data_IF_538284267428
#
_entry.id   IF_538284267428
#
_cell.length_a   1.000
_cell.length_b   1.000
_cell.length_c   1.000
_cell.angle_alpha   90.00
_cell.angle_beta   90.00
_cell.angle_gamma   90.00
#
_symmetry.space_group_name_H-M   'P 1'
#
loop_
_entity.id
_entity.type
_entity.pdbx_description
1 polymer ?
#
# COMPACT_ATOMS: atom_id res chain seq x y z
N UNK A 1 69.24 41.07 -6.21
CA UNK A 1 68.70 40.59 -5.47
C UNK A 1 67.15 40.75 -6.26
N UNK A 2 66.71 39.61 -6.57
CA UNK A 2 65.48 39.78 -6.75
C UNK A 2 64.83 38.06 -6.75
N UNK A 3 64.08 37.97 -5.40
CA UNK A 3 63.22 36.14 -5.01
C UNK A 3 62.19 36.08 -6.25
N UNK A 4 62.70 34.71 -6.85
CA UNK A 4 61.32 34.13 -7.63
C UNK A 4 60.76 33.67 -6.79
N UNK A 5 59.34 33.74 -6.73
CA UNK A 5 57.94 32.68 -6.61
C UNK A 5 57.72 32.39 -7.62
N UNK A 6 57.51 30.70 -7.83
CA UNK A 6 56.90 29.94 -8.64
C UNK A 6 55.69 29.72 -7.64
N UNK A 7 54.31 30.82 -8.28
CA UNK A 7 53.17 30.02 -8.22
C UNK A 7 52.76 28.63 -8.43
N UNK A 8 52.60 27.87 -8.27
CA UNK A 8 51.85 26.37 -8.35
C UNK A 8 50.36 26.49 -8.68
N UNK A 9 50.23 26.42 -9.79
CA UNK A 9 48.19 25.99 -9.90
C UNK A 9 47.79 25.18 -9.37
N UNK A 10 46.96 25.99 -8.34
CA UNK A 10 45.92 24.63 -7.17
C UNK A 10 45.07 23.88 -8.04
N UNK A 11 45.17 22.66 -8.53
CA UNK A 11 44.36 22.20 -9.47
C UNK A 11 42.87 21.52 -8.35
N UNK A 12 42.00 22.45 -8.78
CA UNK A 12 40.55 22.56 -7.88
C UNK A 12 39.89 21.10 -9.09
N UNK A 13 40.31 20.00 -9.05
CA UNK A 13 39.87 19.05 -9.13
C UNK A 13 39.44 17.87 -8.02
N UNK A 14 37.79 17.63 -8.21
CA UNK A 14 37.59 17.25 -6.94
C UNK A 14 35.88 16.67 -6.88
N UNK A 15 35.30 18.24 -7.80
CA UNK A 15 33.93 17.35 -7.81
C UNK A 15 33.39 16.46 -8.66
N UNK A 16 32.85 15.56 -8.10
CA UNK A 16 32.39 14.07 -8.89
C UNK A 16 31.14 15.07 -10.20
N UNK A 17 31.40 14.29 -11.16
CA UNK A 17 30.47 14.61 -12.57
C UNK A 17 28.83 14.77 -11.72
N UNK A 18 28.09 15.58 -12.11
CA UNK A 18 26.44 15.57 -11.72
C UNK A 18 26.29 14.38 -12.00
N UNK A 19 25.25 13.37 -10.75
CA UNK A 19 24.82 12.14 -10.81
C UNK A 19 23.79 12.28 -11.97
N UNK A 20 23.42 12.20 -12.73
CA UNK A 20 22.01 11.64 -13.91
C UNK A 20 21.46 10.51 -13.68
N UNK A 21 20.18 10.71 -12.47
CA UNK A 21 19.20 9.93 -12.35
C UNK A 21 18.37 9.71 -13.34
N UNK A 22 17.56 8.08 -13.50
CA UNK A 22 16.27 8.23 -13.87
C UNK A 22 15.10 9.19 -13.44
N UNK A 23 13.98 9.55 -13.93
CA UNK A 23 13.02 10.24 -13.54
C UNK A 23 11.81 9.56 -14.16
N UNK A 24 10.84 8.90 -13.68
CA UNK A 24 9.79 8.45 -14.44
C UNK A 24 8.52 9.62 -14.28
N UNK A 25 8.51 10.92 -14.01
CA UNK A 25 7.68 11.72 -13.61
C UNK A 25 6.33 11.55 -13.34
N UNK A 26 6.14 10.50 -12.26
CA UNK A 26 5.01 10.83 -11.97
C UNK A 26 3.73 11.54 -11.33
N UNK A 27 2.64 11.57 -11.64
CA UNK A 27 1.35 12.29 -11.29
C UNK A 27 1.72 12.61 -10.10
N UNK A 28 0.85 13.60 -9.05
CA UNK A 28 0.93 13.68 -7.69
C UNK A 28 -0.86 12.83 -7.12
N UNK A 29 -1.37 12.79 -6.16
CA UNK A 29 -2.17 12.35 -5.37
C UNK A 29 -3.22 12.87 -5.80
N UNK A 30 -4.04 12.36 -6.48
CA UNK A 30 -5.38 12.82 -7.02
C UNK A 30 -6.58 13.25 -6.00
N UNK A 31 -6.21 12.94 -4.56
CA UNK A 31 -6.67 13.20 -3.38
C UNK A 31 -6.64 14.47 -3.01
N UNK A 32 -5.38 14.62 -2.67
CA UNK A 32 -5.03 15.47 -1.78
C UNK A 32 -5.33 15.34 -0.04
N UNK A 33 -5.91 16.63 0.28
CA UNK A 33 -6.67 16.66 1.40
C UNK A 33 -7.88 16.29 1.81
N UNK A 34 -8.56 16.05 0.25
CA UNK A 34 -9.92 15.53 0.19
C UNK A 34 -11.05 14.95 1.59
N UNK A 35 -9.98 13.45 1.81
CA UNK A 35 -10.64 13.44 3.07
C UNK A 35 -10.63 13.89 4.59
N UNK A 36 -9.97 15.38 4.60
CA UNK A 36 -9.93 15.85 5.90
C UNK A 36 -10.67 17.27 6.02
N UNK A 37 -11.82 18.04 4.96
CA UNK A 37 -12.41 19.19 5.38
C UNK A 37 -14.25 18.97 4.81
N UNK A 38 -14.65 20.13 4.95
CA UNK A 38 -16.01 19.79 5.25
C UNK A 38 -16.90 21.42 5.70
N UNK A 39 -17.82 22.07 4.73
CA UNK A 39 -18.52 23.51 4.67
C UNK A 39 -19.87 23.29 4.35
N UNK A 40 -20.80 23.68 5.13
CA UNK A 40 -22.49 23.92 5.27
C UNK A 40 -23.03 25.17 5.15
N UNK A 41 -23.92 25.05 3.99
CA UNK A 41 -25.03 26.25 3.94
C UNK A 41 -26.56 25.90 4.08
N UNK A 42 -27.38 26.80 4.41
CA UNK A 42 -28.98 26.38 4.79
C UNK A 42 -29.63 26.84 3.76
N UNK A 43 -30.88 27.06 3.52
CA UNK A 43 -32.28 26.61 4.85
C UNK A 43 -33.33 26.84 3.61
N UNK A 44 -34.62 26.80 4.33
CA UNK A 44 -35.81 25.91 4.84
C UNK A 44 -37.05 25.87 4.96
N UNK A 45 -38.33 25.03 6.02
CA UNK A 45 -39.22 25.53 5.89
C UNK A 45 -39.99 24.92 7.33
N UNK A 46 -41.00 25.90 7.67
CA UNK A 46 -41.92 25.48 9.61
C UNK A 46 -42.62 24.52 9.81
N UNK A 47 -42.99 23.89 9.07
CA UNK A 47 -43.81 22.30 9.87
C UNK A 47 -43.09 21.24 9.81
N UNK A 48 -41.51 21.49 9.58
CA UNK A 48 -40.61 20.49 10.25
C UNK A 48 -40.35 20.77 11.49
N UNK A 49 -40.03 21.68 12.41
CA UNK A 49 -39.74 22.17 13.51
C UNK A 49 -40.18 21.61 14.60
N UNK A 50 -41.78 20.81 14.45
CA UNK A 50 -42.33 20.14 15.76
C UNK A 50 -41.56 18.60 15.95
N UNK A 51 -41.76 18.12 14.58
CA UNK A 51 -41.16 16.64 14.64
C UNK A 51 -39.63 16.48 15.01
N UNK A 52 -39.23 17.75 14.21
CA UNK A 52 -37.38 18.19 14.73
C UNK A 52 -37.30 18.40 16.25
N UNK A 53 -38.34 18.60 16.94
CA UNK A 53 -38.06 18.75 18.63
C UNK A 53 -37.87 17.29 18.90
N UNK A 54 -39.20 16.60 18.60
CA UNK A 54 -38.84 15.04 18.92
C UNK A 54 -37.42 13.84 18.71
N UNK A 55 -37.38 14.46 17.37
CA UNK A 55 -36.40 14.17 16.86
C UNK A 55 -35.40 14.07 17.25
N UNK A 56 -35.27 15.09 18.26
CA UNK A 56 -33.67 15.89 18.78
C UNK A 56 -33.50 15.42 19.71
N UNK A 57 -34.53 15.00 20.52
CA UNK A 57 -35.12 14.21 22.46
C UNK A 57 -34.05 13.06 22.30
N UNK A 58 -34.48 12.61 20.98
CA UNK A 58 -34.22 11.42 20.54
C UNK A 58 -32.88 10.75 20.09
N UNK A 59 -32.39 11.32 19.38
CA UNK A 59 -30.59 11.92 19.27
C UNK A 59 -29.81 12.36 20.33
N UNK A 60 -30.24 12.98 21.11
CA UNK A 60 -29.49 13.28 21.97
C UNK A 60 -29.46 12.47 23.18
N UNK A 61 -30.53 11.66 23.52
CA UNK A 61 -30.41 10.34 24.48
C UNK A 61 -29.39 9.62 23.78
N UNK A 62 -29.19 9.49 22.65
CA UNK A 62 -28.33 8.36 22.03
C UNK A 62 -26.85 8.85 21.79
N UNK A 63 -26.73 10.07 21.97
CA UNK A 63 -25.76 10.41 22.35
C UNK A 63 -25.24 10.48 23.77
N UNK A 64 -25.62 10.55 24.70
CA UNK A 64 -25.49 10.89 26.24
C UNK A 64 -25.27 9.00 26.08
N UNK A 65 -25.93 7.84 25.97
CA UNK A 65 -25.75 6.84 26.66
C UNK A 65 -24.51 6.45 26.62
N UNK A 66 -23.86 5.54 27.75
CA UNK A 66 -23.26 4.86 27.96
C UNK A 66 -21.65 3.97 26.99
N UNK A 67 -20.64 4.46 26.50
CA UNK A 67 -19.87 3.32 25.53
C UNK A 67 -19.30 2.45 26.24
N UNK A 68 -19.43 1.35 25.80
CA UNK A 68 -19.13 -0.03 25.73
C UNK A 68 -18.60 -1.26 24.65
N UNK A 69 -17.94 -1.99 24.72
CA UNK A 69 -16.98 -2.61 23.41
C UNK A 69 -18.36 -3.29 22.15
N UNK A 70 -19.36 -3.69 22.83
CA UNK A 70 -20.21 -3.60 21.98
C UNK A 70 -21.23 -2.97 21.34
N UNK A 71 -20.96 -1.45 21.70
CA UNK A 71 -21.91 -0.66 21.36
C UNK A 71 -20.83 0.39 20.57
N UNK A 72 -19.27 0.86 21.04
CA UNK A 72 -18.60 1.44 19.98
C UNK A 72 -18.37 1.92 18.97
N UNK A 73 -18.38 1.04 17.48
CA UNK A 73 -19.03 1.12 15.90
C UNK A 73 -19.87 1.59 16.01
N UNK A 74 -20.74 0.84 16.98
CA UNK A 74 -22.14 2.00 16.43
C UNK A 74 -22.60 3.73 16.60
N UNK A 75 -21.57 3.42 18.17
CA UNK A 75 -21.29 5.14 18.60
C UNK A 75 -20.80 5.94 17.58
N UNK A 76 -19.63 5.70 17.31
CA UNK A 76 -18.95 6.50 15.95
C UNK A 76 -19.32 6.74 14.87
N UNK A 77 -20.05 5.48 14.25
CA UNK A 77 -21.30 5.93 12.95
C UNK A 77 -22.38 6.96 13.70
N UNK A 78 -22.86 6.53 14.78
CA UNK A 78 -23.87 7.42 15.00
C UNK A 78 -23.25 8.65 15.07
N UNK A 79 -22.37 9.48 15.65
CA UNK A 79 -22.08 10.72 15.86
C UNK A 79 -21.15 11.45 14.23
N UNK A 80 -21.15 10.38 13.35
CA UNK A 80 -20.54 10.71 12.22
C UNK A 80 -21.99 11.09 11.41
N UNK A 81 -22.75 9.99 11.62
CA UNK A 81 -24.33 10.72 10.78
C UNK A 81 -24.98 11.52 11.49
N UNK A 82 -25.04 12.25 12.66
CA UNK A 82 -25.10 13.42 13.41
C UNK A 82 -24.58 14.53 12.82
N UNK A 83 -23.41 14.44 12.44
CA UNK A 83 -22.20 15.68 11.97
C UNK A 83 -22.50 15.73 10.27
N UNK A 84 -22.89 14.42 9.67
CA UNK A 84 -23.00 14.70 7.86
C UNK A 84 -24.23 15.16 7.87
N UNK A 85 -25.15 14.56 8.75
CA UNK A 85 -26.72 14.90 8.76
C UNK A 85 -27.11 16.69 8.78
N UNK A 86 -25.76 17.42 9.10
CA UNK A 86 -26.14 19.24 9.40
C UNK A 86 -26.77 19.30 10.48
N UNK A 87 -26.59 18.40 11.30
CA UNK A 87 -27.63 18.46 12.66
C UNK A 87 -26.65 18.62 13.92
N UNK A 88 -25.15 18.27 13.80
CA UNK A 88 -24.65 18.48 14.96
C UNK A 88 -24.80 19.88 15.78
N UNK A 89 -24.86 20.96 15.26
CA UNK A 89 -24.63 22.08 16.03
C UNK A 89 -26.22 22.16 17.16
N UNK A 90 -27.09 21.20 16.78
CA UNK A 90 -27.74 20.72 17.93
C UNK A 90 -27.26 20.41 19.45
N UNK A 91 -26.36 19.43 19.18
CA UNK A 91 -25.76 18.44 20.09
C UNK A 91 -24.36 18.48 20.32
N UNK A 92 -23.45 19.95 20.38
CA UNK A 92 -22.13 19.95 20.34
C UNK A 92 -21.53 19.78 21.59
N UNK A 93 -22.41 20.01 22.53
CA UNK A 93 -22.33 19.47 24.64
C UNK A 93 -22.48 18.07 24.61
N UNK A 94 -22.99 17.28 23.80
CA UNK A 94 -23.59 15.72 23.87
C UNK A 94 -22.35 15.16 22.74
N UNK A 95 -22.30 15.46 21.60
CA UNK A 95 -20.70 15.53 21.01
C UNK A 95 -19.85 15.08 21.47
N UNK A 96 -18.94 16.75 22.35
CA UNK A 96 -17.78 16.72 22.74
C UNK A 96 -17.73 15.71 23.70
N UNK A 97 -18.83 15.62 24.52
CA UNK A 97 -19.02 14.48 25.42
C UNK A 97 -18.81 13.21 25.00
N UNK A 98 -19.23 12.97 24.04
CA UNK A 98 -19.21 10.77 23.77
C UNK A 98 -17.47 11.38 23.24
N UNK A 99 -17.06 12.06 22.47
CA UNK A 99 -15.66 11.94 21.80
C UNK A 99 -14.93 12.26 22.58
N UNK A 100 -14.60 13.07 24.28
CA UNK A 100 -13.64 12.73 25.25
C UNK A 100 -14.23 11.31 25.69
N UNK A 101 -15.11 10.61 26.17
CA UNK A 101 -15.20 9.32 26.23
C UNK A 101 -14.35 8.36 25.46
N UNK A 102 -14.88 8.36 23.74
CA UNK A 102 -14.16 7.98 23.01
C UNK A 102 -12.42 7.78 22.55
N UNK A 103 -11.80 9.04 23.15
CA UNK A 103 -10.59 9.36 23.26
C UNK A 103 -9.99 8.82 24.53
N UNK A 104 -10.70 8.89 25.76
CA UNK A 104 -10.08 7.91 26.66
C UNK A 104 -9.92 6.50 27.06
N UNK A 105 -10.88 6.38 26.28
CA UNK A 105 -10.97 4.81 25.85
C UNK A 105 -10.30 4.20 24.77
N UNK A 106 -10.37 4.75 23.79
CA UNK A 106 -9.45 4.36 22.61
C UNK A 106 -8.03 5.00 22.20
N UNK A 107 -7.71 6.03 22.91
CA UNK A 107 -6.06 6.26 22.90
C UNK A 107 -5.78 6.45 23.59
N UNK A 108 -4.12 5.84 24.08
CA UNK A 108 -2.71 5.88 25.21
C UNK A 108 -1.92 7.17 24.20
N UNK A 109 -1.36 7.97 25.08
CA UNK A 109 -0.39 8.98 24.24
C UNK A 109 -0.42 9.78 23.45
N UNK A 110 -1.28 9.55 23.06
CA UNK A 110 -2.31 10.64 21.65
C UNK A 110 -2.57 9.34 20.57
N UNK A 111 -1.97 7.98 20.72
CA UNK A 111 -1.91 6.85 19.88
C UNK A 111 -3.09 6.17 19.92
N UNK A 112 -4.34 6.10 18.64
CA UNK A 112 -5.15 5.15 18.69
C UNK A 112 -4.54 3.96 19.35
N UNK A 113 -5.43 3.12 20.29
CA UNK A 113 -5.06 1.63 20.69
C UNK A 113 -6.74 0.71 20.23
N UNK A 114 -5.85 -0.43 19.54
CA UNK A 114 -6.94 -1.07 18.89
C UNK A 114 -8.24 -1.95 20.08
N UNK A 115 -8.98 -1.94 19.55
CA UNK A 115 -10.35 -2.45 19.63
C UNK A 115 -10.73 -3.67 19.40
N UNK A 116 -10.93 -4.70 19.71
CA UNK A 116 -11.69 -5.70 19.63
C UNK A 116 -12.64 -5.84 18.28
N UNK A 117 -12.18 -6.00 16.89
CA UNK A 117 -13.14 -6.12 15.83
C UNK A 117 -12.51 -4.50 15.13
N UNK A 118 -11.24 -4.11 15.13
CA UNK A 118 -10.60 -2.54 14.48
C UNK A 118 -10.38 -2.95 12.99
N UNK A 119 -11.57 -2.90 12.40
CA UNK A 119 -11.56 -2.24 11.06
C UNK A 119 -11.17 -0.75 10.07
N UNK A 120 -10.48 -0.95 9.47
CA UNK A 120 -9.59 0.38 8.88
C UNK A 120 -10.57 1.70 8.62
N UNK A 121 -12.02 1.14 8.41
CA UNK A 121 -13.44 2.55 8.17
C UNK A 121 -13.22 2.76 10.01
N UNK A 122 -13.40 1.79 10.89
CA UNK A 122 -13.68 2.79 12.10
C UNK A 122 -12.43 3.31 12.70
N UNK A 123 -11.14 2.59 12.20
CA UNK A 123 -10.24 3.30 12.72
C UNK A 123 -10.11 4.79 11.99
N UNK A 124 -10.21 4.70 10.62
CA UNK A 124 -10.35 5.93 10.19
C UNK A 124 -11.03 7.15 10.28
N UNK A 125 -12.43 6.48 10.92
CA UNK A 125 -13.70 7.54 11.56
C UNK A 125 -13.35 7.68 12.52
N UNK A 126 -12.56 7.01 13.85
CA UNK A 126 -12.32 7.35 14.74
C UNK A 126 -11.03 8.61 14.71
N UNK A 127 -9.92 7.87 13.91
CA UNK A 127 -9.01 9.33 13.48
C UNK A 127 -9.33 10.85 13.02
N UNK A 128 -10.42 10.71 12.28
CA UNK A 128 -11.07 11.84 11.83
C UNK A 128 -11.68 12.04 12.85
N UNK A 129 -13.10 11.86 13.38
CA UNK A 129 -13.81 12.80 14.50
C UNK A 129 -13.17 13.35 15.48
N UNK A 130 -11.93 12.73 15.83
CA UNK A 130 -10.96 13.00 17.08
C UNK A 130 -10.09 14.33 16.78
N UNK A 131 -9.63 13.90 15.28
CA UNK A 131 -8.86 15.26 14.64
C UNK A 131 -9.53 16.42 14.61
N UNK A 132 -11.21 15.83 14.11
CA UNK A 132 -11.44 17.51 13.88
C UNK A 132 -12.20 17.83 15.31
N UNK A 133 -12.63 17.25 16.05
CA UNK A 133 -12.98 17.99 17.42
C UNK A 133 -11.35 18.63 18.29
N UNK A 134 -10.50 18.63 17.39
CA UNK A 134 -8.98 19.26 18.34
C UNK A 134 -8.09 17.99 18.69
N UNK A 135 -8.60 17.30 19.41
CA UNK A 135 -7.68 15.94 19.62
C UNK A 135 -6.49 15.70 19.14
N UNK A 136 -5.19 15.65 19.34
CA UNK A 136 -4.41 15.44 18.57
C UNK A 136 -3.40 14.13 18.65
N UNK A 137 -4.35 13.73 17.64
CA UNK A 137 -4.16 11.83 17.71
C UNK A 137 -2.92 11.96 16.40
N UNK A 138 -1.92 11.06 17.19
CA UNK A 138 -0.74 10.44 15.83
C UNK A 138 -1.11 10.40 15.11
N UNK A 139 -0.30 10.26 14.20
CA UNK A 139 -0.14 9.49 12.60
C UNK A 139 -0.02 8.89 12.46
N UNK A 140 0.73 8.34 13.50
CA UNK A 140 1.63 6.89 13.31
C UNK A 140 1.14 5.27 12.75
N UNK A 141 -0.33 5.38 12.50
CA UNK A 141 -1.19 4.24 11.69
C UNK A 141 -1.45 4.98 10.23
N UNK A 142 -0.27 6.19 10.12
CA UNK A 142 -0.95 6.83 8.55
C UNK A 142 0.82 7.37 8.07
N UNK A 143 1.54 6.44 8.75
CA UNK A 143 3.41 6.57 8.60
C UNK A 143 3.65 7.31 7.16
N UNK A 144 3.08 7.19 6.08
CA UNK A 144 3.22 7.50 4.49
C UNK A 144 3.09 8.95 4.87
N UNK A 145 2.18 9.75 5.60
CA UNK A 145 2.08 11.32 5.50
C UNK A 145 3.29 11.99 6.53
N UNK A 146 3.64 11.12 7.73
CA UNK A 146 4.89 11.27 8.77
C UNK A 146 6.43 11.54 7.77
N UNK A 147 5.96 11.12 6.80
CA UNK A 147 7.48 10.55 5.73
C UNK A 147 7.26 11.84 4.65
N UNK A 148 6.32 12.39 4.62
CA UNK A 148 6.08 13.55 3.79
C UNK A 148 6.30 13.06 2.18
N UNK A 149 6.22 12.14 1.50
CA UNK A 149 6.59 11.60 0.34
C UNK A 149 6.86 12.34 -0.56
N UNK A 150 5.73 13.30 -0.95
CA UNK A 150 5.92 14.54 -1.89
C UNK A 150 7.17 15.69 -1.90
N UNK A 151 7.32 15.72 -0.87
CA UNK A 151 8.60 16.65 -0.16
C UNK A 151 9.94 15.96 -0.13
N UNK A 152 9.96 14.76 0.79
CA UNK A 152 11.37 13.84 1.27
C UNK A 152 11.52 12.89 -0.03
N UNK A 153 10.37 12.33 -0.92
CA UNK A 153 10.72 11.06 -2.04
C UNK A 153 10.19 11.51 -2.87
N UNK A 154 10.56 12.96 -3.61
CA UNK A 154 9.48 13.35 -4.52
C UNK A 154 9.57 12.40 -6.06
N UNK A 155 10.55 11.42 -6.15
CA UNK A 155 10.30 10.26 -7.24
C UNK A 155 9.24 8.88 -7.19
N UNK A 156 8.98 8.78 -5.46
CA UNK A 156 8.02 7.81 -5.23
C UNK A 156 6.28 8.25 -5.50
N UNK A 157 5.90 7.42 -6.22
CA UNK A 157 4.30 7.30 -6.56
C UNK A 157 3.42 7.60 -5.07
N UNK A 158 2.93 8.99 -4.92
CA UNK A 158 2.07 9.11 -3.87
C UNK A 158 0.36 8.37 -4.27
N UNK A 159 0.39 7.13 -4.21
CA UNK A 159 -0.63 5.97 -4.35
C UNK A 159 -1.42 4.97 -3.02
N UNK A 160 -1.80 6.00 -1.88
CA UNK A 160 -1.31 5.40 -0.55
C UNK A 160 -3.22 4.71 -0.31
N UNK A 161 -3.50 5.70 -1.23
CA UNK A 161 -5.52 5.20 -1.31
C UNK A 161 -5.65 4.75 -2.35
N UNK A 162 -4.89 4.03 -2.99
CA UNK A 162 -5.42 3.11 -4.14
C UNK A 162 -4.43 2.16 -3.49
N UNK A 163 -3.18 2.08 -2.87
CA UNK A 163 -3.00 0.59 -1.60
C UNK A 163 -3.91 0.04 -0.67
N UNK A 164 -5.00 1.12 -0.13
CA UNK A 164 -6.19 0.31 0.86
C UNK A 164 -7.29 0.37 -0.01
N UNK A 165 -7.58 0.65 -1.19
CA UNK A 165 -8.37 -0.17 -2.73
C UNK A 165 -7.98 -1.23 -3.01
N UNK A 166 -6.58 -1.38 -3.12
CA UNK A 166 -6.10 -2.62 -3.55
C UNK A 166 -6.36 -4.28 -2.55
N UNK A 167 -6.20 -3.29 -0.89
CA UNK A 167 -6.24 -4.16 -0.07
C UNK A 167 -7.64 -4.50 0.63
N UNK A 168 -8.66 -3.95 0.42
CA UNK A 168 -10.00 -3.79 0.22
C UNK A 168 -10.67 -4.88 -1.05
N UNK A 169 -9.97 -4.90 -2.34
CA UNK A 169 -10.12 -5.22 -3.24
C UNK A 169 -9.93 -6.77 -2.66
N UNK A 170 -9.15 -7.02 -1.54
CA UNK A 170 -8.14 -8.58 -1.26
C UNK A 170 -9.34 -9.45 0.04
N UNK A 171 -9.76 -8.13 1.25
CA UNK A 171 -10.45 -8.66 2.43
C UNK A 171 -11.66 -6.94 2.46
N UNK A 172 -12.65 -7.53 2.07
CA UNK A 172 -13.81 -6.37 2.36
C UNK A 172 -14.06 -6.78 3.56
N UNK A 173 -14.04 -7.93 4.19
CA UNK A 173 -15.01 -8.68 5.72
C UNK A 173 -14.27 -7.82 7.01
N UNK A 174 -14.96 -7.19 8.10
CA UNK A 174 -14.94 -6.49 8.95
C UNK A 174 -13.73 -6.79 9.86
N UNK A 175 -13.62 -8.08 9.95
CA UNK A 175 -12.92 -9.15 10.97
C UNK A 175 -11.43 -9.42 10.39
N UNK A 176 -11.49 -8.75 9.22
CA UNK A 176 -9.99 -8.89 8.42
C UNK A 176 -9.29 -7.82 8.50
N UNK A 177 -7.84 -7.60 9.47
CA UNK A 177 -7.21 -6.21 9.55
C UNK A 177 -6.46 -6.15 7.85
N UNK A 178 -6.68 -4.83 7.19
CA UNK A 178 -6.43 -4.78 6.12
C UNK A 178 -5.25 -3.70 6.20
N UNK A 179 -4.74 -3.33 7.02
CA UNK A 179 -3.60 -2.05 7.19
C UNK A 179 -2.00 -2.45 7.06
N UNK A 180 -1.89 -3.78 7.64
CA UNK A 180 -0.43 -4.57 7.25
C UNK A 180 -0.56 -4.79 5.74
N UNK A 181 -1.24 -5.15 4.73
CA UNK A 181 -1.22 -4.87 3.42
C UNK A 181 -0.97 -3.61 2.64
N UNK A 182 -2.15 -2.97 3.07
CA UNK A 182 -1.94 -1.53 2.51
C UNK A 182 -0.54 -1.07 2.62
N UNK A 183 0.05 -1.00 3.91
CA UNK A 183 1.13 -0.50 4.44
C UNK A 183 2.37 -1.08 3.29
N UNK A 184 2.70 -2.28 3.49
CA UNK A 184 3.08 -3.08 2.51
C UNK A 184 3.26 -3.12 0.79
N UNK A 185 1.79 -2.47 0.70
CA UNK A 185 1.89 -2.31 -0.63
C UNK A 185 2.89 -0.92 -1.16
N UNK A 186 2.00 0.30 -0.36
CA UNK A 186 3.03 1.26 -0.30
C UNK A 186 4.37 0.96 0.02
N UNK A 187 4.77 0.31 1.19
CA UNK A 187 6.37 0.40 1.21
C UNK A 187 6.69 -0.53 -0.18
N UNK A 188 6.03 -1.63 -0.87
CA UNK A 188 6.59 -2.02 -2.06
C UNK A 188 6.43 -1.44 -3.34
N UNK A 189 5.66 0.13 -3.65
CA UNK A 189 5.88 1.04 -4.46
C UNK A 189 6.75 1.94 -4.26
N UNK A 190 7.44 2.22 -2.84
CA UNK A 190 8.68 3.29 -2.47
C UNK A 190 9.62 2.10 -3.00
N UNK A 191 9.64 1.15 -2.86
CA UNK A 191 11.15 0.06 -2.95
C UNK A 191 11.02 0.39 -4.69
N UNK A 192 10.27 -0.04 -5.12
CA UNK A 192 10.17 -0.20 -7.15
C UNK A 192 10.27 1.27 -7.31
N UNK A 193 9.71 2.31 -6.97
CA UNK A 193 10.37 3.68 -7.26
C UNK A 193 11.57 3.93 -7.02
N UNK A 194 12.12 3.15 -6.07
CA UNK A 194 13.56 3.64 -5.76
C UNK A 194 14.55 2.86 -6.97
N UNK A 195 14.50 1.60 -7.09
CA UNK A 195 14.91 0.67 -8.01
C UNK A 195 14.99 1.03 -9.58
N UNK A 196 13.68 1.40 -9.90
CA UNK A 196 13.21 1.66 -11.59
C UNK A 196 14.02 3.16 -11.61
N UNK A 197 13.36 4.19 -10.75
CA UNK A 197 13.20 5.44 -11.22
C UNK A 197 14.22 6.13 -10.35
N UNK A 198 15.11 6.01 -9.62
CA UNK A 198 15.69 7.10 -9.40
C UNK A 198 17.59 6.68 -8.72
N UNK A 199 17.53 5.33 -7.94
CA UNK A 199 18.84 5.01 -7.42
C UNK A 199 19.68 4.46 -8.19
N UNK A 200 20.96 4.93 -7.93
CA UNK A 200 22.23 4.73 -9.09
C UNK A 200 22.46 2.91 -8.80
N UNK A 201 23.28 2.44 -9.74
CA UNK A 201 23.32 1.02 -9.13
C UNK A 201 24.23 0.74 -7.71
N UNK A 202 25.40 1.90 -7.96
CA UNK A 202 26.40 1.64 -6.37
C UNK A 202 25.53 2.22 -5.24
N UNK A 203 24.65 2.87 -5.05
CA UNK A 203 23.64 3.43 -3.78
C UNK A 203 22.38 2.27 -3.63
N UNK A 204 21.92 1.35 -4.90
CA UNK A 204 21.17 0.76 -5.15
C UNK A 204 21.97 -0.94 -4.01
N UNK A 205 23.07 -0.68 -4.67
CA UNK A 205 23.95 -2.07 -3.99
C UNK A 205 23.69 -2.05 -2.77
N UNK A 206 24.40 -0.91 -1.99
CA UNK A 206 24.47 -0.32 -0.64
C UNK A 206 22.77 -0.35 0.43
N UNK A 207 22.22 0.23 -0.72
CA UNK A 207 21.01 -0.75 -0.07
C UNK A 207 20.27 -1.58 -0.28
N UNK A 208 20.56 -2.31 -0.95
CA UNK A 208 20.63 -3.98 -1.09
C UNK A 208 21.01 -4.68 0.29
N UNK A 209 22.57 -4.71 0.31
CA UNK A 209 23.20 -5.27 1.70
C UNK A 209 22.87 -4.16 2.90
N UNK A 210 21.95 -3.78 2.97
CA UNK A 210 21.81 -2.94 4.26
C UNK A 210 20.33 -3.70 4.64
N UNK A 211 19.34 -3.95 3.74
CA UNK A 211 18.53 -4.95 3.80
C UNK A 211 18.71 -6.14 4.51
N UNK A 212 19.53 -6.79 3.70
CA UNK A 212 19.90 -8.22 3.61
C UNK A 212 20.57 -8.26 5.30
N UNK A 213 21.47 -7.08 5.95
CA UNK A 213 22.20 -6.93 7.05
C UNK A 213 21.13 -7.00 7.96
N UNK A 214 19.73 -5.96 7.89
CA UNK A 214 18.86 -5.96 8.51
C UNK A 214 19.01 -5.11 10.17
N UNK A 215 19.74 -4.12 10.07
CA UNK A 215 20.62 -3.89 10.91
C UNK A 215 20.32 -1.82 11.05
N UNK A 216 19.33 -1.18 11.51
CA UNK A 216 19.82 0.17 11.85
C UNK A 216 21.01 0.68 11.92
N UNK A 217 22.01 0.10 12.18
CA UNK A 217 22.85 1.00 12.01
C UNK A 217 23.97 1.25 10.50
N UNK A 218 22.98 0.29 9.57
CA UNK A 218 23.62 0.64 8.02
C UNK A 218 23.22 2.02 7.21
N UNK A 219 22.44 2.54 8.26
CA UNK A 219 21.70 3.75 7.96
C UNK A 219 22.52 5.20 7.85
N UNK A 220 24.32 4.86 7.95
CA UNK A 220 25.25 5.87 8.17
C UNK A 220 25.59 5.73 6.77
N UNK A 221 25.79 4.76 6.37
CA UNK A 221 26.09 4.03 5.04
C UNK A 221 25.31 4.69 3.61
N UNK A 222 24.44 4.83 4.13
CA UNK A 222 23.01 5.31 3.14
C UNK A 222 23.33 6.48 2.57
N UNK A 223 22.44 6.98 1.44
CA UNK A 223 22.42 8.41 1.28
C UNK A 223 21.35 8.89 1.97
N UNK A 224 20.96 10.17 2.04
CA UNK A 224 19.86 10.84 3.12
C UNK A 224 18.55 10.36 2.56
N UNK A 225 18.15 10.50 1.57
CA UNK A 225 16.77 9.57 0.70
C UNK A 225 16.54 8.32 1.48
N UNK A 226 17.58 7.73 0.60
CA UNK A 226 17.89 6.17 0.75
C UNK A 226 17.41 5.79 2.80
N UNK A 227 18.18 6.78 3.34
CA UNK A 227 17.81 6.94 4.88
C UNK A 227 16.48 6.27 5.44
N UNK A 228 15.41 7.59 4.72
CA UNK A 228 14.47 7.91 4.65
C UNK A 228 13.57 6.32 4.31
N UNK A 229 13.83 6.01 2.79
CA UNK A 229 13.29 4.55 2.44
C UNK A 229 13.27 3.51 4.02
N UNK A 230 14.82 2.83 4.26
CA UNK A 230 15.38 1.54 5.05
C UNK A 230 14.45 2.12 6.55
N UNK A 231 14.77 3.44 7.12
CA UNK A 231 13.66 3.62 8.62
C UNK A 231 12.48 3.40 8.26
N UNK A 232 11.45 3.92 7.31
CA UNK A 232 10.43 3.30 6.97
C UNK A 232 9.92 2.05 6.96
N UNK A 233 10.33 1.71 6.19
CA UNK A 233 10.92 -0.46 5.83
C UNK A 233 10.72 -0.96 7.61
N UNK A 234 12.02 -0.54 8.53
CA UNK A 234 12.11 -0.89 9.34
C UNK A 234 10.86 -0.40 10.75
N UNK A 235 10.42 0.86 10.70
CA UNK A 235 9.55 1.28 11.45
C UNK A 235 7.98 0.24 11.10
N UNK A 236 7.45 0.19 10.29
CA UNK A 236 6.44 -0.39 9.53
C UNK A 236 6.58 -1.94 10.35
N UNK A 237 7.76 -2.75 9.75
CA UNK A 237 8.18 -4.03 10.41
C UNK A 237 8.06 -3.91 11.89
N UNK A 238 8.53 -3.35 12.33
CA UNK A 238 8.44 -2.95 14.10
C UNK A 238 7.10 -3.05 14.43
N UNK A 239 5.84 -2.45 13.68
CA UNK A 239 4.87 -1.99 13.98
C UNK A 239 3.81 -3.37 13.75
N UNK A 240 4.24 -4.04 12.64
CA UNK A 240 3.58 -5.03 12.63
C UNK A 240 3.75 -6.35 13.65
N UNK A 241 5.39 -6.20 13.73
CA UNK A 241 5.85 -6.84 14.99
C UNK A 241 5.11 -6.97 16.24
N UNK A 242 5.34 -5.74 16.89
CA UNK A 242 4.60 -5.65 18.15
C UNK A 242 2.50 -6.00 17.96
N UNK A 243 2.18 -5.65 16.99
CA UNK A 243 0.87 -6.14 16.61
C UNK A 243 0.71 -7.45 17.07
N UNK A 244 1.20 -8.40 15.85
CA UNK A 244 1.44 -9.37 15.95
C UNK A 244 1.84 -10.42 17.09
N UNK A 245 2.90 -9.75 18.10
CA UNK A 245 2.97 -10.11 19.33
C UNK A 245 1.92 -10.20 20.47
N UNK A 246 0.92 -9.38 19.87
CA UNK A 246 -0.30 -8.98 21.14
C UNK A 246 -1.28 -10.17 21.24
N UNK A 247 -1.22 -10.70 19.82
CA UNK A 247 -2.09 -11.73 18.73
C UNK A 247 -1.45 -13.05 19.30
N UNK A 248 -0.43 -13.21 20.17
CA UNK A 248 1.11 -14.91 20.25
C UNK A 248 1.21 -14.81 18.90
N UNK A 249 1.58 -14.33 17.68
CA UNK A 249 1.75 -14.59 16.35
C UNK A 249 3.18 -14.00 16.29
N UNK A 250 3.65 -14.13 17.32
CA UNK A 250 5.10 -14.22 17.37
C UNK A 250 6.52 -14.55 16.38
N UNK A 251 5.78 -15.77 15.30
CA UNK A 251 6.97 -15.74 13.96
C UNK A 251 6.57 -15.23 12.87
N UNK A 252 5.13 -14.44 13.09
CA UNK A 252 4.63 -13.51 11.65
C UNK A 252 5.91 -12.73 10.89
N UNK A 253 6.66 -11.73 11.91
CA UNK A 253 7.55 -10.59 11.01
C UNK A 253 8.72 -11.40 10.39
N UNK A 254 9.17 -12.54 10.91
CA UNK A 254 10.32 -13.98 9.95
C UNK A 254 10.12 -13.74 8.23
N UNK A 255 8.38 -14.15 8.59
CA UNK A 255 8.20 -14.08 6.80
C UNK A 255 8.17 -13.29 6.16
N UNK A 256 7.80 -12.25 6.65
CA UNK A 256 7.49 -10.65 6.50
C UNK A 256 8.85 -9.95 5.86
N UNK A 257 9.87 -10.18 6.99
CA UNK A 257 11.67 -9.48 6.21
C UNK A 257 11.83 -10.17 5.81
N UNK A 258 11.68 -12.22 5.13
CA UNK A 258 12.14 -12.72 4.54
C UNK A 258 11.54 -12.21 2.90
N UNK A 259 10.06 -11.81 2.90
CA UNK A 259 10.17 -11.79 1.54
C UNK A 259 10.21 -10.44 0.89
N UNK A 260 10.53 -9.46 2.11
CA UNK A 260 11.08 -7.70 1.52
C UNK A 260 12.54 -8.42 1.46
N UNK A 261 13.38 -8.74 2.26
CA UNK A 261 14.66 -9.62 1.19
C UNK A 261 14.88 -9.80 -0.18
N UNK A 262 13.85 -11.02 -0.32
CA UNK A 262 13.46 -11.50 -2.05
C UNK A 262 13.13 -10.16 -2.66
N UNK A 263 12.44 -9.68 -2.60
CA UNK A 263 12.20 -8.37 -3.49
C UNK A 263 13.01 -7.45 -3.79
N UNK A 264 13.25 -6.75 -2.52
CA UNK A 264 14.68 -6.36 -2.83
C UNK A 264 16.30 -6.88 -3.42
N UNK A 265 16.43 -8.22 -3.38
CA UNK A 265 16.70 -8.67 -3.92
C UNK A 265 16.98 -8.86 -5.75
N UNK A 266 15.56 -9.75 -6.01
CA UNK A 266 14.94 -9.46 -7.44
C UNK A 266 15.15 -7.72 -8.18
N UNK A 267 14.47 -6.75 -7.25
CA UNK A 267 14.81 -5.41 -8.17
C UNK A 267 16.11 -5.38 -7.99
N UNK A 268 17.38 -5.70 -7.41
CA UNK A 268 18.93 -5.78 -7.64
C UNK A 268 19.14 -6.47 -8.93
N UNK A 269 18.73 -7.34 -9.20
CA UNK A 269 19.00 -7.92 -10.44
C UNK A 269 18.61 -7.17 -11.22
N UNK A 270 17.17 -6.68 -11.38
CA UNK A 270 16.38 -5.91 -12.41
C UNK A 270 17.00 -4.58 -13.10
N UNK A 271 17.57 -4.18 -11.65
CA UNK A 271 18.16 -2.49 -11.98
C UNK A 271 20.07 -3.39 -12.88
N UNK A 272 20.35 -3.97 -12.50
CA UNK A 272 21.52 -4.66 -13.16
C UNK A 272 21.35 -4.63 -14.38
N UNK A 273 20.11 -5.77 -14.97
CA UNK A 273 19.47 -6.07 -16.18
C UNK A 273 19.31 -5.18 -17.11
N UNK A 274 18.39 -3.82 -16.40
CA UNK A 274 18.58 -2.72 -17.14
C UNK A 274 20.10 -1.85 -17.57
N UNK A 275 20.46 -1.21 -16.58
CA UNK A 275 22.17 -0.74 -16.39
C UNK A 275 23.08 -1.74 -17.75
N UNK A 276 23.05 -3.00 -17.72
CA UNK A 276 23.94 -3.82 -18.19
C UNK A 276 23.12 -3.87 -19.86
N UNK A 277 22.00 -3.41 -20.10
CA UNK A 277 21.20 -3.52 -21.35
C UNK A 277 20.72 -5.00 -21.93
N UNK A 278 20.86 -5.99 -20.38
CA UNK A 278 20.71 -7.62 -20.66
C UNK A 278 19.81 -7.70 -20.81
N UNK A 279 18.98 -9.07 -21.47
CA UNK A 279 17.89 -9.51 -22.19
C UNK A 279 17.63 -10.51 -21.79
N UNK A 280 16.96 -11.10 -20.67
CA UNK A 280 17.10 -12.64 -20.41
C UNK A 280 16.43 -13.64 -21.15
N UNK A 281 17.04 -15.05 -20.69
CA UNK A 281 15.62 -15.70 -21.14
C UNK A 281 14.29 -15.57 -20.71
N UNK A 282 13.44 -16.35 -21.36
CA UNK A 282 11.38 -15.92 -20.83
C UNK A 282 11.56 -16.78 -19.10
N UNK A 283 12.28 -18.01 -18.91
CA UNK A 283 12.25 -18.52 -18.09
C UNK A 283 13.27 -17.65 -16.87
N UNK A 284 14.37 -17.11 -16.67
CA UNK A 284 15.12 -16.55 -16.50
C UNK A 284 14.42 -14.96 -15.60
N UNK A 285 13.74 -14.81 -16.74
CA UNK A 285 12.71 -13.35 -16.70
C UNK A 285 11.35 -13.67 -15.12
N UNK A 286 11.09 -14.51 -15.91
CA UNK A 286 9.93 -15.35 -15.14
C UNK A 286 10.46 -15.25 -13.50
N UNK A 287 11.26 -15.92 -13.80
CA UNK A 287 11.87 -16.39 -11.88
C UNK A 287 12.30 -14.83 -11.47
N UNK A 288 12.50 -13.77 -12.06
CA UNK A 288 13.26 -12.73 -11.25
C UNK A 288 11.86 -12.22 -10.99
N UNK A 289 11.18 -11.45 -11.78
CA UNK A 289 10.23 -10.70 -12.18
C UNK A 289 8.76 -11.14 -11.77
N UNK A 290 8.45 -12.57 -11.29
CA UNK A 290 7.52 -12.63 -10.59
C UNK A 290 7.82 -12.43 -8.87
N UNK A 291 9.23 -12.15 -8.68
CA UNK A 291 9.60 -11.89 -7.25
C UNK A 291 9.26 -10.53 -7.07
N UNK A 292 10.03 -9.93 -7.86
CA UNK A 292 10.29 -8.35 -7.76
C UNK A 292 8.80 -7.68 -8.29
N UNK A 293 7.56 -7.98 -8.30
CA UNK A 293 6.47 -7.42 -8.29
C UNK A 293 5.89 -7.59 -6.98
N UNK A 294 6.31 -7.86 -5.84
CA UNK A 294 6.11 -7.68 -4.58
C UNK A 294 5.25 -8.62 -4.53
N UNK A 295 4.14 -9.59 -4.85
CA UNK A 295 3.09 -9.97 -4.95
C UNK A 295 3.51 -11.50 -3.83
N UNK A 296 4.47 -11.77 -3.81
CA UNK A 296 4.52 -13.08 -2.81
C UNK A 296 4.97 -12.23 -1.47
N UNK A 297 5.15 -11.36 -1.35
CA UNK A 297 5.47 -10.22 -0.11
C UNK A 297 3.91 -10.05 0.30
N UNK A 298 3.05 -9.35 -0.74
CA UNK A 298 1.58 -8.98 -0.21
C UNK A 298 0.96 -10.29 0.27
N UNK A 299 0.42 -11.21 -0.69
CA UNK A 299 -0.01 -11.96 -0.86
C UNK A 299 0.49 -13.55 0.87
N UNK A 300 1.70 -13.52 1.29
CA UNK A 300 1.92 -13.75 2.51
C UNK A 300 1.58 -12.98 4.06
N UNK A 301 1.80 -11.84 3.80
CA UNK A 301 1.72 -10.96 4.68
C UNK A 301 0.68 -10.07 4.45
N UNK A 302 -0.93 -10.90 3.73
CA UNK A 302 -2.12 -10.48 3.56
C UNK A 302 -2.61 -11.65 4.54
N UNK A 303 -2.22 -12.95 5.47
CA UNK A 303 -3.29 -13.79 6.10
C UNK A 303 -2.28 -13.49 7.35
N UNK A 304 -1.50 -12.34 8.01
CA UNK A 304 -1.25 -11.68 8.99
C UNK A 304 -2.47 -10.87 9.36
N UNK A 305 -3.36 -10.54 8.58
CA UNK A 305 -4.61 -9.84 8.64
C UNK A 305 -5.19 -10.87 9.16
N UNK A 306 -5.47 -11.75 9.07
CA UNK A 306 -6.31 -12.97 9.69
C UNK A 306 -6.31 -13.34 10.70
N UNK A 307 -7.26 -13.71 12.00
CA UNK A 307 -7.17 -14.39 13.18
C UNK A 307 -6.89 -15.66 13.20
N UNK A 308 -7.55 -16.11 12.39
CA UNK A 308 -7.13 -18.09 12.27
C UNK A 308 -5.86 -18.42 12.06
N UNK A 309 -4.81 -17.22 11.28
CA UNK A 309 -3.41 -17.46 10.66
C UNK A 309 -2.53 -18.59 11.44
N UNK A 310 -2.44 -19.61 11.17
CA UNK A 310 -1.27 -20.57 11.72
C UNK A 310 0.33 -19.83 11.32
N UNK A 311 1.24 -20.60 11.76
CA UNK A 311 2.98 -20.70 10.89
C UNK A 311 2.21 -21.71 9.93
N UNK A 312 1.71 -22.61 10.35
CA UNK A 312 1.89 -23.60 8.97
C UNK A 312 1.03 -23.07 7.09
N UNK A 313 -0.03 -22.09 7.77
CA UNK A 313 -0.43 -21.27 6.87
C UNK A 313 0.48 -20.18 6.13
N UNK A 314 1.26 -19.47 6.69
CA UNK A 314 2.96 -19.04 6.36
C UNK A 314 3.49 -19.84 5.41
N UNK A 315 3.92 -21.11 6.10
CA UNK A 315 5.03 -21.78 5.89
C UNK A 315 4.11 -22.60 4.56
N UNK A 316 3.07 -22.97 3.93
CA UNK A 316 2.12 -23.48 2.68
C UNK A 316 2.22 -21.86 2.13
N UNK A 317 2.29 -20.91 2.18
CA UNK A 317 2.26 -19.89 1.25
C UNK A 317 3.43 -19.57 0.79
N UNK A 318 4.27 -19.83 1.45
CA UNK A 318 6.21 -19.53 1.28
C UNK A 318 6.38 -20.25 0.35
N UNK A 319 5.99 -21.99 0.39
CA UNK A 319 6.18 -22.98 -0.78
C UNK A 319 5.43 -22.08 -2.11
N UNK A 320 5.00 -21.18 -2.41
CA UNK A 320 4.37 -20.95 -3.34
C UNK A 320 3.44 -22.14 -4.24
N UNK A 321 2.62 -22.31 -3.94
CA UNK A 321 1.57 -23.79 -4.20
C UNK A 321 0.82 -23.02 -5.71
N UNK A 322 0.34 -23.96 -6.33
CA UNK A 322 -0.51 -23.39 -7.91
C UNK A 322 -1.11 -21.99 -7.89
N UNK A 323 -2.19 -21.68 -6.83
CA UNK A 323 -2.98 -20.99 -6.60
C UNK A 323 -2.35 -19.67 -6.54
N UNK A 324 -1.43 -19.55 -5.81
CA UNK A 324 -0.57 -18.44 -5.40
C UNK A 324 0.89 -18.35 -6.75
N UNK A 325 1.42 -18.99 -6.89
CA UNK A 325 2.11 -19.32 -8.22
C UNK A 325 0.98 -18.43 -9.40
N UNK A 326 0.48 -19.45 -9.76
CA UNK A 326 -0.66 -18.28 -10.87
C UNK A 326 -1.13 -17.03 -10.55
N UNK A 327 -1.37 -16.78 -9.52
CA UNK A 327 -2.19 -15.42 -8.90
C UNK A 327 -0.79 -14.20 -9.29
N UNK A 328 0.45 -14.74 -8.86
CA UNK A 328 1.51 -13.59 -9.45
C UNK A 328 2.03 -13.82 -10.99
N UNK A 329 1.87 -15.10 -11.21
CA UNK A 329 2.01 -15.04 -12.48
C UNK A 329 1.14 -14.35 -13.41
N UNK A 330 -0.70 -14.12 -13.12
CA UNK A 330 -1.33 -13.38 -13.80
C UNK A 330 -0.97 -11.97 -13.54
N UNK A 331 -0.58 -11.45 -12.30
CA UNK A 331 0.05 -9.93 -12.56
C UNK A 331 1.27 -9.66 -13.08
N UNK A 332 1.97 -10.57 -13.08
CA UNK A 332 3.65 -9.93 -13.70
C UNK A 332 3.20 -9.81 -15.36
N UNK A 333 2.11 -10.56 -15.60
CA UNK A 333 1.87 -11.08 -17.54
C UNK A 333 0.82 -10.02 -17.86
N UNK A 334 -0.40 -9.65 -16.84
CA UNK A 334 -1.48 -8.57 -17.32
C UNK A 334 -0.23 -7.22 -16.85
N UNK A 335 0.49 -6.80 -15.76
CA UNK A 335 0.94 -5.65 -15.92
C UNK A 335 2.05 -5.09 -16.91
N UNK A 336 2.96 -6.36 -17.56
CA UNK A 336 3.79 -6.32 -18.91
C UNK A 336 2.79 -5.91 -19.85
N UNK A 337 1.86 -6.57 -19.96
CA UNK A 337 1.39 -6.24 -21.21
C UNK A 337 0.65 -5.05 -21.54
N UNK A 338 0.00 -4.12 -20.48
CA UNK A 338 -0.24 -2.77 -20.45
C UNK A 338 0.85 -1.55 -20.03
N UNK A 339 1.82 -1.79 -19.01
CA UNK A 339 2.93 -1.28 -18.84
C UNK A 339 4.42 -1.30 -20.16
N UNK A 340 4.05 -2.00 -21.03
CA UNK A 340 5.43 -2.02 -21.57
C UNK A 340 5.94 -0.57 -22.47
N UNK A 341 4.80 -0.25 -23.29
CA UNK A 341 5.04 1.17 -23.92
C UNK A 341 5.68 2.32 -23.30
N UNK A 342 4.92 2.32 -21.84
CA UNK A 342 5.23 3.67 -21.47
C UNK A 342 6.95 3.17 -20.43
N UNK A 343 7.19 1.53 -19.99
CA UNK A 343 8.32 1.45 -19.45
C UNK A 343 9.03 1.40 -20.58
N UNK A 344 9.26 1.27 -21.89
CA UNK A 344 10.05 1.21 -23.01
C UNK A 344 10.79 3.05 -23.44
N UNK A 345 9.59 3.63 -22.98
CA UNK A 345 10.15 5.27 -23.38
C UNK A 345 11.12 5.85 -21.85
N UNK A 346 11.26 5.44 -21.14
CA UNK A 346 12.04 5.68 -19.95
C UNK A 346 12.86 5.04 -19.71
N UNK A 347 13.52 3.97 -20.66
CA UNK A 347 14.86 2.93 -20.74
C UNK A 347 14.86 1.51 -19.40
N UNK A 348 13.64 1.69 -18.97
CA UNK A 348 13.39 0.80 -18.08
C UNK A 348 13.62 -0.85 -18.43
N UNK A 349 13.96 -1.44 -17.66
CA UNK A 349 13.91 -3.32 -17.71
C UNK A 349 13.10 -3.93 -19.14
N UNK A 350 13.56 -4.79 -19.72
CA UNK A 350 12.73 -5.23 -20.48
C UNK A 350 11.57 -6.14 -19.95
N UNK A 351 10.26 -6.10 -20.98
CA UNK A 351 9.13 -6.74 -20.39
C UNK A 351 9.36 -8.63 -20.98
N UNK A 352 8.27 -8.94 -20.58
CA UNK A 352 7.86 -10.36 -21.10
C UNK A 352 7.44 -10.93 -22.39
N UNK A 353 6.91 -9.52 -23.05
CA UNK A 353 6.92 -9.57 -24.21
C UNK A 353 7.83 -9.47 -25.52
N UNK A 354 9.04 -8.64 -24.86
CA UNK A 354 10.70 -8.34 -25.28
C UNK A 354 10.95 -9.79 -25.45
N UNK A 355 10.98 -10.40 -24.10
CA UNK A 355 11.95 -11.75 -23.90
C UNK A 355 11.41 -13.10 -24.60
N UNK A 356 9.96 -12.85 -24.68
CA UNK A 356 8.85 -13.84 -25.67
C UNK A 356 10.00 -13.60 -27.45
N UNK A 357 9.16 -12.26 -27.38
CA UNK A 357 10.25 -12.00 -29.16
C UNK A 357 10.97 -12.04 -29.31
N UNK A 358 12.31 -11.61 -28.80
CA UNK A 358 13.94 -12.52 -28.69
C UNK A 358 14.04 -14.00 -29.12
N UNK A 359 13.31 -14.64 -27.90
CA UNK A 359 13.21 -16.25 -27.65
C UNK A 359 13.04 -16.83 -28.77
N UNK A 360 11.73 -16.77 -28.98
CA UNK A 360 10.89 -17.30 -30.03
C UNK A 360 10.96 -16.58 -31.21
N UNK A 361 11.19 -15.47 -31.43
CA UNK A 361 11.49 -14.86 -33.04
C UNK A 361 10.36 -14.68 -33.87
N UNK A 362 9.21 -14.11 -32.75
CA UNK A 362 7.97 -13.82 -32.83
C UNK A 362 7.92 -12.37 -33.42
N UNK A 363 6.53 -11.68 -33.81
CA UNK A 363 5.96 -10.70 -33.44
C UNK A 363 5.20 -9.82 -32.10
N UNK A 364 5.17 -9.08 -31.97
CA UNK A 364 5.01 -8.37 -30.64
C UNK A 364 3.26 -8.74 -30.37
N UNK A 365 2.68 -8.57 -31.38
CA UNK A 365 1.16 -9.63 -31.41
C UNK A 365 1.60 -10.62 -30.98
N UNK A 366 1.98 -11.73 -31.81
CA UNK A 366 2.04 -12.96 -31.19
C UNK A 366 2.79 -13.36 -29.82
N UNK A 367 3.62 -12.77 -29.15
CA UNK A 367 3.91 -12.44 -27.79
C UNK A 367 2.72 -12.41 -27.01
N UNK A 368 1.99 -10.73 -27.27
CA UNK A 368 1.01 -10.42 -26.43
C UNK A 368 -0.07 -11.96 -26.25
N UNK A 369 -0.38 -12.04 -27.48
CA UNK A 369 -1.45 -13.40 -27.80
C UNK A 369 -1.12 -14.82 -26.50
N UNK A 370 -0.04 -15.04 -27.16
CA UNK A 370 1.08 -16.15 -25.89
C UNK A 370 1.14 -16.10 -24.42
N UNK A 371 1.34 -14.57 -24.12
CA UNK A 371 1.08 -14.13 -23.09
C UNK A 371 -0.44 -14.03 -22.19
N UNK A 372 -1.31 -13.94 -23.13
CA UNK A 372 -3.05 -13.69 -22.43
C UNK A 372 -3.23 -15.62 -22.43
N UNK A 373 -2.89 -16.49 -23.43
CA UNK A 373 -2.88 -17.83 -22.58
C UNK A 373 -2.26 -18.38 -21.72
N UNK A 374 -1.40 -18.12 -21.18
CA UNK A 374 -0.35 -18.03 -19.61
C UNK A 374 -1.64 -17.49 -19.03
N UNK A 375 -2.07 -16.34 -19.03
CA UNK A 375 -3.05 -15.88 -18.05
C UNK A 375 -4.51 -16.82 -18.17
N UNK A 376 -5.22 -16.86 -18.90
CA UNK A 376 -6.15 -18.17 -18.92
C UNK A 376 -5.70 -19.60 -18.31
N UNK A 377 -4.49 -19.71 -18.28
CA UNK A 377 -4.46 -20.82 -17.86
C UNK A 377 -3.67 -20.89 -15.97
N UNK A 378 -3.38 -19.58 -15.79
CA UNK A 378 -3.15 -19.52 -14.17
C UNK A 378 -4.61 -18.64 -14.07
N UNK A 379 -5.76 -18.71 -14.73
CA UNK A 379 -7.22 -18.83 -13.78
C UNK A 379 -7.81 -20.33 -14.29
N UNK A 380 -7.24 -21.11 -15.04
CA UNK A 380 -7.71 -22.23 -14.76
C UNK A 380 -6.85 -23.22 -13.61
N UNK A 381 -5.59 -22.73 -13.21
CA UNK A 381 -5.44 -23.50 -12.34
C UNK A 381 -5.76 -23.11 -10.74
N UNK A 382 -5.75 -21.56 -10.40
CA UNK A 382 -6.79 -21.23 -9.88
C UNK A 382 -7.90 -21.79 -9.75
N UNK A 383 -8.90 -22.50 -10.32
CA UNK A 383 -9.91 -22.20 -9.92
C UNK A 383 -10.03 -24.04 -9.89
N UNK A 384 -8.99 -24.65 -10.60
CA UNK A 384 -8.74 -26.33 -10.13
C UNK A 384 -8.08 -26.37 -8.97
N UNK A 385 -6.91 -25.96 -7.81
CA UNK A 385 -6.78 -25.36 -6.59
C UNK A 385 -7.84 -24.87 -5.82
N UNK A 386 -9.09 -24.45 -6.36
CA UNK A 386 -10.34 -24.28 -5.10
C UNK A 386 -11.41 -25.48 -5.57
N UNK A 387 -10.79 -26.95 -5.84
CA UNK A 387 -11.90 -27.63 -5.87
C UNK A 387 -11.51 -28.74 -5.07
N UNK A 388 -12.57 -29.50 -4.01
CA UNK A 388 -12.30 -30.21 -3.25
C UNK A 388 -11.64 -31.78 -3.29
N UNK A 389 -11.08 -32.60 -2.48
CA UNK A 389 -10.47 -31.75 -1.91
C UNK A 389 -9.30 -30.38 -1.74
N UNK A 390 -9.60 -29.56 -0.83
CA UNK A 390 -8.43 -28.38 -0.84
C UNK A 390 -7.09 -28.44 0.06
N UNK A 391 -5.94 -28.02 -0.47
CA UNK A 391 -4.77 -28.28 0.66
C UNK A 391 -5.05 -27.54 2.28
N UNK A 392 -5.78 -26.11 2.60
CA UNK A 392 -6.08 -25.42 3.31
C UNK A 392 -7.55 -25.00 3.08
N UNK A 393 -7.95 -24.21 4.08
CA UNK A 393 -9.27 -23.62 4.33
C UNK A 393 -9.28 -22.95 2.76
N UNK A 394 -10.92 -22.72 2.74
CA UNK A 394 -10.90 -21.60 1.09
C UNK A 394 -11.27 -20.58 1.69
N UNK A 395 -11.08 -19.98 2.75
CA UNK A 395 -11.10 -18.47 3.14
C UNK A 395 -9.32 -18.28 2.79
N UNK A 396 -7.99 -18.91 2.88
CA UNK A 396 -7.03 -19.05 2.87
C UNK A 396 -6.58 -18.99 1.57
N UNK A 397 -7.35 -19.74 0.35
CA UNK A 397 -7.46 -19.59 -1.14
C UNK A 397 -8.13 -18.55 -1.72
N UNK A 398 -9.24 -18.30 -0.94
CA UNK A 398 -9.89 -16.79 -1.55
C UNK A 398 -9.17 -15.74 -1.32
N UNK A 399 -7.89 -15.85 -0.54
CA UNK A 399 -6.99 -14.54 -0.75
C UNK A 399 -6.22 -14.23 -1.70
N UNK A 400 -5.55 -15.74 -2.33
CA UNK A 400 -4.45 -15.45 -3.71
C UNK A 400 -5.80 -15.41 -5.03
N UNK A 401 -7.25 -16.12 -4.96
CA UNK A 401 -8.28 -15.86 -5.41
C UNK A 401 -8.39 -14.16 -6.07
N UNK A 402 -8.83 -13.87 -4.83
CA UNK A 402 -9.00 -12.00 -4.96
C UNK A 402 -7.76 -11.17 -5.34
N UNK A 403 -6.51 -11.60 -5.01
CA UNK A 403 -5.46 -10.70 -5.39
C UNK A 403 -5.64 -10.90 -7.29
N UNK A 404 -5.72 -12.24 -7.19
CA UNK A 404 -5.94 -12.36 -9.05
C UNK A 404 -7.02 -11.76 -9.35
N UNK A 405 -8.00 -11.11 -9.07
CA UNK A 405 -8.98 -10.06 -9.44
C UNK A 405 -9.27 -9.27 -9.42
N UNK A 406 -8.13 -8.58 -8.65
CA UNK A 406 -7.90 -7.26 -8.26
C UNK A 406 -6.85 -6.95 -9.39
N UNK A 407 -5.83 -7.49 -10.21
CA UNK A 407 -5.44 -7.30 -11.14
C UNK A 407 -6.34 -7.23 -12.13
N UNK A 408 -7.06 -8.05 -12.47
CA UNK A 408 -8.31 -7.96 -13.67
C UNK A 408 -8.77 -6.95 -13.59
N UNK A 409 -8.93 -5.83 -12.22
CA UNK A 409 -9.51 -4.63 -12.17
C UNK A 409 -8.67 -3.89 -12.79
N UNK A 410 -6.95 -3.53 -11.88
CA UNK A 410 -6.26 -3.06 -11.68
C UNK A 410 -5.42 -2.66 -13.33
N UNK A 411 -5.49 -3.60 -13.88
CA UNK A 411 -4.72 -3.67 -15.32
C UNK A 411 -5.47 -4.50 -16.67
N UNK A 412 -6.41 -4.35 -16.60
CA UNK A 412 -7.43 -5.12 -17.33
C UNK A 412 -6.81 -4.00 -19.07
N UNK A 413 -6.90 -3.21 -19.24
CA UNK A 413 -7.09 -2.61 -20.00
C UNK A 413 -6.09 -1.48 -20.22
N UNK A 414 -5.74 -1.06 -19.13
CA UNK A 414 -4.67 0.28 -18.88
C UNK A 414 -3.86 0.23 -17.56
N UNK A 415 -2.85 0.86 -16.88
CA UNK A 415 -2.22 0.29 -15.83
C UNK A 415 -2.46 2.03 -14.98
N UNK A 416 -3.90 1.46 -14.31
CA UNK A 416 -4.88 2.67 -13.56
C UNK A 416 -4.26 2.69 -12.17
N UNK A 417 -3.07 2.08 -11.49
CA UNK A 417 -2.50 2.01 -10.68
C UNK A 417 -1.57 3.08 -10.27
N UNK A 418 -0.45 2.66 -11.72
CA UNK A 418 -0.12 4.25 -11.64
C UNK A 418 -0.76 5.55 -12.42
N UNK A 419 -1.65 5.04 -13.16
CA UNK A 419 -2.70 6.33 -14.10
C UNK A 419 -3.52 6.42 -13.18
N UNK A 420 -3.79 7.03 -11.57
CA UNK A 420 -5.44 7.17 -10.75
C UNK A 420 -6.13 8.12 -11.41
N UNK A 421 -5.81 8.88 -11.94
CA UNK A 421 -6.72 10.35 -12.33
C UNK A 421 -8.32 9.51 -13.18
N UNK A 422 -8.27 8.69 -13.87
CA UNK A 422 -9.28 7.66 -14.23
C UNK A 422 -10.10 6.74 -13.89
N UNK A 423 -10.66 5.71 -14.42
CA UNK A 423 -10.99 4.47 -13.92
C UNK A 423 -10.79 4.50 -12.36
N UNK A 424 -9.41 4.49 -11.40
CA UNK A 424 -9.19 4.20 -10.50
C UNK A 424 -9.95 4.65 -9.66
N UNK A 425 -9.85 6.06 -9.76
CA UNK A 425 -10.56 7.49 -9.13
C UNK A 425 -12.18 7.27 -9.06
N UNK A 426 -12.61 6.79 -9.96
CA UNK A 426 -13.99 6.23 -10.17
C UNK A 426 -14.47 5.54 -9.52
N UNK A 427 -13.79 4.16 -9.12
CA UNK A 427 -13.84 3.24 -8.23
C UNK A 427 -13.61 3.46 -7.02
N UNK A 428 -12.71 3.87 -6.28
CA UNK A 428 -12.86 4.53 -5.51
C UNK A 428 -13.61 5.48 -5.05
N UNK A 429 -13.91 6.53 -5.83
CA UNK A 429 -15.60 7.54 -5.48
C UNK A 429 -16.19 6.36 -5.28
N UNK A 430 -16.73 5.60 -6.26
CA UNK A 430 -17.99 4.91 -5.74
C UNK A 430 -18.27 4.03 -4.41
N UNK A 431 -16.54 3.41 -3.87
CA UNK A 431 -16.78 2.62 -2.65
C UNK A 431 -16.44 3.53 -1.82
N UNK A 432 -15.89 4.41 -1.34
CA UNK A 432 -15.13 5.16 -0.45
C UNK A 432 -15.48 6.48 -0.47
N UNK A 433 -16.16 7.05 -1.21
CA UNK A 433 -16.86 8.27 -1.11
C UNK A 433 -18.35 8.76 -1.48
N UNK A 434 -19.09 7.89 -2.44
CA UNK A 434 -20.09 8.41 -2.52
C UNK A 434 -20.75 7.21 -2.04
N UNK A 435 -22.39 7.69 -1.21
CA UNK A 435 -23.14 6.59 -0.72
C UNK A 435 -23.75 6.27 -2.04
N UNK A 436 -24.02 4.95 -1.60
CA UNK A 436 -25.32 4.93 -2.48
C UNK A 436 -26.68 5.21 -2.07
N UNK A 437 -27.62 5.73 -2.93
CA UNK A 437 -28.90 6.27 -2.89
C UNK A 437 -29.56 5.49 -2.48
N UNK A 438 -30.31 5.46 -1.57
CA UNK A 438 -31.25 4.42 -0.93
C UNK A 438 -32.81 5.18 -1.43
#
# INVERSE_FOLDING_TARGET
MSNGGLSIPISATGAKPPVTRPTANFHPSVWGDRFLSYVPSSAESDSRIQQAKLLKEHVRKRLVSSIDDNNFSFKLNFIDSVQRLGVSYHFEHEIDTALCQVYDISTKDNNIIAHNNDDLYHTALLFRLLRQHGYRISSSRWWYKDLDVSSNLPFTRDRIVECCFWALGVYFEPQYSRWITAKLAALGTMIDDLYDAYGTIEELELFTNAIDRWDIRCLVDLPKYMQLCYKAILDVCEEIDQEMRKQGKVYCIKYVAKEIKRLVQAQMVEARWCHSNHVPTVEEYMRVRTTSSGYPMLITSSFLGMEDTTEEILLWATTEPVIIAASILLLRIMDDIVGDEFEQERQHVVSSIQCYMKEHKISRKCAIEELRKLVENAWKDINDACLAPTQVSMKFLMRAVNFARVIDVLYKDEDIYTNAEGIMKDHIEALLVKKMSV
#
